data_IF_756835124909
#
_entry.id   IF_756835124909
#
_cell.length_a   1.000
_cell.length_b   1.000
_cell.length_c   1.000
_cell.angle_alpha   90.00
_cell.angle_beta   90.00
_cell.angle_gamma   90.00
#
_symmetry.space_group_name_H-M   'P 1'
#
loop_
_entity.id
_entity.type
_entity.pdbx_description
1 polymer ?
#
# COMPACT_ATOMS: atom_id res chain seq x y z
N UNK A 1 -4.02 -75.16 -41.55
CA UNK A 1 -5.45 -74.52 -41.38
C UNK A 1 -6.09 -74.81 -40.43
N UNK A 2 -6.21 -73.87 -39.45
CA UNK A 2 -6.83 -74.19 -37.87
C UNK A 2 -7.87 -72.86 -37.93
N UNK A 3 -8.94 -73.68 -38.22
CA UNK A 3 -9.95 -72.52 -38.47
C UNK A 3 -10.81 -71.99 -36.77
N UNK A 4 -10.31 -71.02 -36.43
CA UNK A 4 -10.27 -70.03 -34.98
C UNK A 4 -12.07 -70.15 -34.97
N UNK A 5 -12.90 -71.00 -34.83
CA UNK A 5 -14.14 -70.89 -34.53
C UNK A 5 -14.35 -69.96 -33.50
N UNK A 6 -14.75 -68.59 -33.05
CA UNK A 6 -15.06 -67.89 -32.03
C UNK A 6 -16.47 -68.80 -32.05
N UNK A 7 -16.72 -69.31 -30.90
CA UNK A 7 -18.00 -69.69 -30.74
C UNK A 7 -18.41 -68.20 -29.59
N UNK A 8 -19.62 -67.38 -30.45
CA UNK A 8 -20.22 -66.07 -29.78
C UNK A 8 -21.57 -67.36 -28.98
N UNK A 9 -21.87 -67.31 -28.10
CA UNK A 9 -22.62 -68.19 -27.64
C UNK A 9 -24.24 -66.89 -27.47
N UNK A 10 -24.83 -66.97 -28.54
CA UNK A 10 -25.79 -66.40 -28.22
C UNK A 10 -26.68 -66.56 -27.36
N UNK A 11 -27.24 -65.75 -26.22
CA UNK A 11 -28.34 -65.85 -25.55
C UNK A 11 -29.57 -65.25 -25.94
N UNK A 12 -31.03 -65.57 -25.92
CA UNK A 12 -32.31 -65.41 -26.00
C UNK A 12 -32.81 -64.88 -24.54
N UNK A 13 -32.86 -63.51 -24.86
CA UNK A 13 -33.92 -62.59 -24.14
C UNK A 13 -35.35 -62.22 -24.60
N UNK A 14 -36.21 -62.75 -23.91
CA UNK A 14 -37.85 -62.74 -24.45
C UNK A 14 -38.51 -61.38 -24.16
N UNK A 15 -38.60 -60.63 -25.09
CA UNK A 15 -39.40 -59.35 -24.79
C UNK A 15 -40.47 -59.41 -25.07
N UNK A 16 -41.71 -58.00 -24.37
CA UNK A 16 -43.09 -58.29 -24.57
C UNK A 16 -43.02 -57.71 -26.10
N UNK A 17 -44.62 -57.85 -26.68
CA UNK A 17 -44.75 -56.91 -28.02
C UNK A 17 -44.16 -55.90 -27.99
N UNK A 18 -44.48 -54.56 -26.60
CA UNK A 18 -44.48 -53.21 -26.81
C UNK A 18 -43.18 -52.81 -26.83
N UNK A 19 -42.36 -53.26 -25.61
CA UNK A 19 -40.91 -53.14 -25.91
C UNK A 19 -40.11 -53.18 -27.26
N UNK A 20 -40.78 -54.69 -28.26
CA UNK A 20 -40.53 -55.09 -29.24
C UNK A 20 -40.27 -53.74 -30.09
N UNK A 21 -41.42 -53.27 -30.00
CA UNK A 21 -41.84 -51.90 -31.29
C UNK A 21 -41.34 -50.49 -30.72
N UNK A 22 -40.95 -50.48 -29.18
CA UNK A 22 -39.82 -49.54 -29.05
C UNK A 22 -38.67 -49.51 -29.61
N UNK A 23 -38.25 -51.15 -29.73
CA UNK A 23 -36.85 -51.02 -29.79
C UNK A 23 -36.66 -50.77 -31.72
N UNK A 24 -37.76 -51.26 -32.01
CA UNK A 24 -38.04 -51.10 -33.53
C UNK A 24 -37.85 -49.02 -34.06
N UNK A 25 -38.78 -48.99 -33.34
CA UNK A 25 -38.79 -47.10 -33.29
C UNK A 25 -37.66 -46.45 -33.10
N UNK A 26 -36.85 -47.04 -32.11
CA UNK A 26 -35.24 -46.69 -31.65
C UNK A 26 -34.48 -47.06 -32.90
N UNK A 27 -34.53 -47.92 -33.45
CA UNK A 27 -33.53 -48.80 -34.52
C UNK A 27 -33.97 -47.74 -35.36
N UNK A 28 -35.22 -47.31 -36.11
CA UNK A 28 -35.51 -46.56 -37.64
C UNK A 28 -34.96 -45.21 -37.08
N UNK A 29 -35.26 -44.57 -35.76
CA UNK A 29 -34.67 -43.63 -35.72
C UNK A 29 -33.10 -43.12 -36.05
N UNK A 30 -32.56 -43.97 -35.43
CA UNK A 30 -30.78 -43.87 -35.52
C UNK A 30 -30.54 -44.90 -36.43
N UNK A 31 -30.79 -45.54 -37.47
CA UNK A 31 -30.75 -46.38 -38.44
C UNK A 31 -29.63 -47.46 -38.44
N UNK A 32 -29.88 -47.88 -37.15
CA UNK A 32 -29.14 -48.86 -36.27
C UNK A 32 -29.88 -50.37 -36.40
N UNK A 33 -29.51 -51.19 -36.42
CA UNK A 33 -29.97 -52.84 -36.38
C UNK A 33 -30.12 -53.07 -34.69
N UNK A 34 -31.53 -53.99 -34.63
CA UNK A 34 -31.76 -54.26 -33.25
C UNK A 34 -30.64 -55.22 -32.31
N UNK A 35 -29.91 -55.23 -32.27
CA UNK A 35 -28.63 -56.44 -32.08
C UNK A 35 -27.63 -55.11 -31.42
N UNK A 36 -27.21 -54.05 -32.36
CA UNK A 36 -26.53 -52.75 -32.05
C UNK A 36 -27.25 -51.69 -30.94
N UNK A 37 -28.24 -51.93 -30.98
CA UNK A 37 -29.27 -50.62 -30.32
C UNK A 37 -28.75 -51.36 -28.86
N UNK A 38 -29.44 -52.66 -28.40
CA UNK A 38 -29.22 -53.21 -27.20
C UNK A 38 -27.49 -53.01 -26.85
N UNK A 39 -27.21 -53.71 -27.23
CA UNK A 39 -25.33 -53.41 -27.07
C UNK A 39 -24.95 -51.76 -26.60
N UNK A 40 -25.01 -50.61 -27.53
CA UNK A 40 -25.01 -49.71 -26.80
C UNK A 40 -25.82 -49.15 -26.11
N UNK A 41 -27.31 -49.29 -25.66
CA UNK A 41 -28.21 -49.18 -24.48
C UNK A 41 -27.62 -49.41 -22.92
N UNK A 42 -27.22 -50.93 -23.41
CA UNK A 42 -26.56 -51.51 -22.12
C UNK A 42 -25.25 -50.67 -21.53
N UNK A 43 -24.64 -50.83 -22.36
CA UNK A 43 -23.21 -50.47 -22.69
C UNK A 43 -23.59 -48.79 -21.98
N UNK A 44 -24.58 -48.08 -22.39
CA UNK A 44 -24.41 -46.47 -21.66
C UNK A 44 -25.66 -46.25 -20.65
N UNK A 45 -26.21 -47.74 -20.11
CA UNK A 45 -26.86 -47.36 -18.74
C UNK A 45 -25.49 -48.02 -17.53
N UNK A 46 -24.74 -48.69 -18.28
CA UNK A 46 -23.69 -49.24 -17.37
C UNK A 46 -22.18 -47.79 -17.37
N UNK A 47 -22.22 -47.57 -18.56
CA UNK A 47 -20.73 -46.56 -18.43
C UNK A 47 -21.31 -45.09 -17.62
N UNK A 48 -22.67 -44.39 -18.07
CA UNK A 48 -23.26 -43.70 -17.18
C UNK A 48 -23.99 -43.74 -15.99
N UNK A 49 -23.83 -44.96 -15.05
CA UNK A 49 -24.55 -45.24 -14.17
C UNK A 49 -25.50 -44.79 -14.04
N UNK A 50 -26.45 -44.99 -14.84
CA UNK A 50 -27.85 -44.81 -14.67
C UNK A 50 -29.22 -45.96 -14.14
N UNK A 51 -29.74 -45.80 -13.62
CA UNK A 51 -30.42 -46.28 -12.66
C UNK A 51 -31.78 -46.95 -14.04
N UNK A 52 -32.30 -48.06 -14.38
CA UNK A 52 -33.26 -48.21 -15.51
C UNK A 52 -34.35 -48.09 -14.71
N UNK A 53 -34.54 -48.52 -13.89
CA UNK A 53 -35.60 -48.30 -12.57
C UNK A 53 -36.15 -47.50 -11.85
N UNK A 54 -35.35 -46.15 -11.73
CA UNK A 54 -35.56 -44.87 -11.65
C UNK A 54 -36.24 -43.78 -12.95
N UNK A 55 -37.15 -43.34 -12.70
CA UNK A 55 -37.98 -42.24 -13.54
C UNK A 55 -36.76 -41.34 -13.84
N UNK A 56 -36.44 -41.05 -15.29
CA UNK A 56 -35.69 -40.17 -15.86
C UNK A 56 -35.67 -39.15 -15.17
N UNK A 57 -34.83 -38.64 -14.43
CA UNK A 57 -34.67 -37.04 -13.85
C UNK A 57 -34.28 -36.00 -14.87
N UNK A 58 -35.32 -35.37 -15.15
CA UNK A 58 -34.99 -34.29 -16.43
C UNK A 58 -34.22 -33.57 -16.06
N UNK A 59 -33.12 -33.41 -16.99
CA UNK A 59 -32.14 -32.41 -17.08
C UNK A 59 -32.34 -31.03 -16.84
N UNK A 60 -33.81 -30.49 -17.11
CA UNK A 60 -34.65 -29.15 -16.49
C UNK A 60 -34.80 -28.89 -15.46
N UNK A 61 -35.17 -30.17 -14.68
CA UNK A 61 -35.24 -30.02 -12.79
C UNK A 61 -34.18 -30.18 -12.16
N UNK A 62 -32.94 -30.87 -12.63
CA UNK A 62 -31.58 -30.48 -12.13
C UNK A 62 -31.16 -29.40 -12.64
N UNK A 63 -31.01 -28.48 -13.16
CA UNK A 63 -30.85 -26.80 -14.40
C UNK A 63 -31.62 -26.37 -13.34
N UNK A 64 -32.87 -26.17 -13.22
CA UNK A 64 -34.11 -25.46 -11.71
C UNK A 64 -33.13 -25.27 -10.51
N UNK A 65 -32.80 -26.61 -9.85
CA UNK A 65 -32.45 -26.57 -8.53
C UNK A 65 -31.11 -26.20 -8.58
N UNK A 66 -30.17 -25.83 -9.71
CA UNK A 66 -28.65 -25.92 -9.84
C UNK A 66 -28.94 -23.97 -9.58
N UNK A 67 -30.36 -23.58 -10.55
CA UNK A 67 -30.55 -22.29 -10.79
C UNK A 67 -30.82 -21.61 -9.32
N UNK A 68 -31.56 -22.05 -8.93
CA UNK A 68 -31.87 -21.32 -7.47
C UNK A 68 -31.12 -21.79 -6.28
N UNK A 69 -30.11 -22.55 -6.37
CA UNK A 69 -28.92 -22.68 -5.42
C UNK A 69 -27.52 -21.38 -5.88
N UNK A 70 -27.72 -20.86 -6.76
CA UNK A 70 -27.08 -20.04 -7.54
C UNK A 70 -27.77 -18.64 -7.20
N UNK A 71 -29.01 -18.13 -6.83
CA UNK A 71 -29.69 -17.15 -6.59
C UNK A 71 -29.70 -17.00 -5.13
N UNK A 72 -29.93 -18.02 -4.11
CA UNK A 72 -29.46 -18.05 -2.99
C UNK A 72 -27.87 -17.62 -2.39
N UNK A 73 -27.09 -18.34 -3.52
CA UNK A 73 -25.12 -17.92 -3.13
C UNK A 73 -25.72 -16.12 -3.88
N UNK A 74 -25.97 -16.00 -5.07
CA UNK A 74 -25.80 -14.63 -5.02
C UNK A 74 -26.64 -13.44 -3.96
N UNK A 75 -27.62 -13.84 -3.51
CA UNK A 75 -28.68 -12.85 -2.03
C UNK A 75 -27.73 -12.95 -1.00
N UNK A 76 -27.09 -14.24 -0.80
CA UNK A 76 -26.20 -14.03 0.18
C UNK A 76 -24.84 -13.36 0.13
N UNK A 77 -24.33 -13.27 -1.24
CA UNK A 77 -23.29 -12.31 -0.99
C UNK A 77 -23.52 -11.05 -0.88
N UNK A 78 -24.57 -10.74 -1.60
CA UNK A 78 -25.14 -8.83 -1.71
C UNK A 78 -25.40 -8.64 -0.24
N UNK A 79 -26.33 -9.70 0.43
CA UNK A 79 -26.44 -9.16 1.94
C UNK A 79 -25.10 -8.79 2.55
N UNK A 80 -24.30 -9.92 2.63
CA UNK A 80 -22.70 -9.24 2.91
C UNK A 80 -22.49 -8.51 3.19
N UNK A 81 -22.10 -7.98 1.76
CA UNK A 81 -21.70 -6.84 1.03
C UNK A 81 -22.89 -5.90 1.91
N UNK A 82 -23.62 -5.45 1.10
CA UNK A 82 -24.75 -4.41 1.99
C UNK A 82 -24.44 -4.23 3.75
N UNK A 83 -24.10 -5.26 4.26
CA UNK A 83 -23.99 -5.22 5.98
C UNK A 83 -22.76 -5.27 6.35
N UNK A 84 -21.85 -6.18 5.89
CA UNK A 84 -20.56 -5.88 6.32
C UNK A 84 -19.61 -5.30 6.01
N UNK A 85 -19.49 -5.58 4.46
CA UNK A 85 -17.79 -4.75 3.75
C UNK A 85 -18.22 -3.67 3.12
N UNK A 86 -19.42 -2.86 2.68
CA UNK A 86 -19.78 -1.69 2.68
C UNK A 86 -19.52 -0.98 4.20
N UNK A 87 -20.49 -1.42 4.96
CA UNK A 87 -19.67 -0.72 6.05
C UNK A 87 -18.47 -0.43 6.50
N UNK A 88 -17.27 -1.50 6.47
CA UNK A 88 -16.51 -1.96 7.03
C UNK A 88 -15.04 -0.47 5.66
N UNK A 89 -15.75 -0.68 4.43
CA UNK A 89 -15.19 0.25 3.58
C UNK A 89 -15.65 1.95 3.52
N UNK A 90 -16.76 2.12 4.46
CA UNK A 90 -17.01 3.54 5.07
C UNK A 90 -16.50 3.78 6.03
N UNK A 91 -16.53 3.04 6.81
CA UNK A 91 -15.93 3.19 8.23
C UNK A 91 -14.24 3.39 7.90
N UNK A 92 -13.51 2.80 7.14
CA UNK A 92 -11.79 2.69 6.77
C UNK A 92 -11.86 4.25 5.69
N UNK A 93 -12.28 4.57 5.32
CA UNK A 93 -12.38 5.61 4.45
C UNK A 93 -12.91 7.04 5.26
N UNK A 94 -13.37 6.73 6.28
CA UNK A 94 -13.87 7.90 7.58
C UNK A 94 -12.65 8.08 8.23
N UNK A 95 -11.69 6.85 8.49
CA UNK A 95 -10.64 7.09 9.74
C UNK A 95 -9.56 7.80 8.31
N UNK A 96 -9.57 6.96 7.14
CA UNK A 96 -8.43 7.86 6.48
C UNK A 96 -8.34 9.60 6.31
N UNK A 97 -9.70 9.76 6.20
CA UNK A 97 -10.25 11.06 5.61
C UNK A 97 -9.65 11.53 7.16
N UNK A 98 -10.09 11.09 8.59
CA UNK A 98 -9.28 11.66 9.71
C UNK A 98 -8.39 12.07 10.06
N UNK A 99 -7.28 11.29 9.24
CA UNK A 99 -6.01 10.58 9.72
C UNK A 99 -5.79 11.82 8.19
N UNK A 100 -5.61 12.27 7.00
CA UNK A 100 -5.43 13.31 6.58
C UNK A 100 -5.63 14.54 6.86
N UNK A 101 -6.75 14.59 7.52
CA UNK A 101 -6.75 16.18 8.14
C UNK A 101 -5.99 16.46 9.49
N UNK A 102 -5.69 15.35 10.33
CA UNK A 102 -4.85 15.45 11.87
C UNK A 102 -3.63 15.82 11.10
N UNK A 103 -2.64 14.90 10.50
CA UNK A 103 -1.57 15.05 9.43
C UNK A 103 -1.68 16.64 9.04
N UNK A 104 -2.25 16.96 7.94
CA UNK A 104 -2.44 18.59 7.53
C UNK A 104 -2.84 19.63 8.83
N UNK A 105 -3.26 19.45 9.90
CA UNK A 105 -3.37 20.56 10.71
C UNK A 105 -2.02 20.48 12.04
N UNK A 106 -1.27 19.10 11.39
CA UNK A 106 0.21 18.78 12.75
C UNK A 106 1.19 19.40 11.42
N UNK A 107 1.27 19.27 10.20
CA UNK A 107 2.28 19.61 9.38
C UNK A 107 2.39 21.01 9.87
N UNK A 108 1.05 21.88 9.40
CA UNK A 108 0.57 23.37 9.60
C UNK A 108 1.06 23.95 10.75
N UNK A 109 0.99 23.31 11.86
CA UNK A 109 1.11 23.96 13.66
C UNK A 109 3.01 23.93 13.16
N UNK A 110 3.62 22.18 13.07
CA UNK A 110 5.19 22.61 13.21
C UNK A 110 5.81 23.70 12.70
N UNK A 111 5.32 23.24 11.10
CA UNK A 111 5.82 24.72 10.32
C UNK A 111 5.64 25.73 10.84
N UNK A 112 4.30 26.83 10.82
CA UNK A 112 4.54 27.86 11.66
C UNK A 112 5.41 27.73 13.11
N UNK A 113 5.55 26.89 13.80
CA UNK A 113 6.39 26.73 15.12
C UNK A 113 7.52 27.27 14.60
N UNK A 114 8.51 26.07 13.60
CA UNK A 114 9.41 26.52 13.01
C UNK A 114 9.77 27.76 12.21
N UNK A 115 8.77 28.57 11.90
CA UNK A 115 9.02 29.23 11.11
C UNK A 115 9.27 30.80 12.68
N UNK A 116 7.99 30.99 13.29
CA UNK A 116 8.22 31.73 14.50
C UNK A 116 9.89 31.16 15.51
N UNK A 117 9.84 30.19 15.54
CA UNK A 117 11.41 29.88 16.05
C UNK A 117 12.58 30.80 15.16
N UNK A 118 12.32 30.46 14.10
CA UNK A 118 13.41 30.75 13.47
C UNK A 118 13.81 32.64 12.95
N UNK A 119 12.55 33.43 13.22
CA UNK A 119 12.31 34.19 13.46
C UNK A 119 12.82 35.11 14.83
N UNK A 120 12.72 34.16 15.82
CA UNK A 120 13.18 35.01 16.96
C UNK A 120 14.63 34.77 17.42
N UNK A 121 15.47 33.63 16.16
CA UNK A 121 16.87 33.11 16.17
C UNK A 121 17.24 33.96 15.51
N UNK A 122 16.41 34.69 14.37
CA UNK A 122 17.15 35.52 13.55
C UNK A 122 17.18 37.15 14.35
N UNK A 123 15.83 37.78 15.41
CA UNK A 123 16.23 38.94 15.62
C UNK A 123 17.39 38.78 16.57
N UNK A 124 17.31 37.64 17.95
CA UNK A 124 18.60 37.48 18.46
C UNK A 124 20.14 38.11 18.33
N UNK A 125 20.22 36.94 17.21
CA UNK A 125 21.33 37.19 16.31
C UNK A 125 21.51 38.67 15.67
N UNK A 126 20.55 39.46 15.33
CA UNK A 126 20.78 40.44 15.02
C UNK A 126 20.99 41.42 16.03
N UNK A 127 20.38 41.68 17.18
CA UNK A 127 20.51 42.09 18.31
C UNK A 127 22.15 42.10 18.89
N UNK A 128 22.28 40.67 18.91
CA UNK A 128 23.88 40.45 19.26
C UNK A 128 24.74 41.30 18.41
N UNK A 129 24.57 40.78 17.29
CA UNK A 129 25.45 41.69 16.03
C UNK A 129 25.69 43.20 16.58
N UNK A 130 24.27 44.04 16.48
CA UNK A 130 24.05 45.55 16.98
C UNK A 130 25.01 45.95 18.16
N UNK A 131 25.24 44.93 19.23
CA UNK A 131 25.69 45.16 20.72
C UNK A 131 27.57 44.60 20.16
N UNK A 132 27.59 43.62 19.56
CA UNK A 132 28.77 43.35 18.80
C UNK A 132 29.90 45.00 17.99
N UNK A 133 28.86 45.32 17.05
CA UNK A 133 29.06 46.36 16.97
C UNK A 133 29.64 47.65 17.75
N UNK A 134 28.06 47.70 18.47
CA UNK A 134 28.07 49.01 19.63
C UNK A 134 29.79 48.76 20.62
N UNK A 135 30.14 48.07 20.63
CA UNK A 135 31.25 47.15 21.37
C UNK A 135 32.84 47.40 20.35
N UNK A 136 32.76 47.28 19.66
CA UNK A 136 33.75 47.50 18.77
C UNK A 136 34.28 48.85 18.48
N UNK A 137 33.52 49.77 18.31
CA UNK A 137 33.18 50.61 17.82
C UNK A 137 34.05 51.64 19.38
N UNK A 138 33.50 51.19 20.84
CA UNK A 138 34.36 51.19 21.77
C UNK A 138 35.21 51.23 22.11
N UNK A 139 36.02 50.08 21.42
CA UNK A 139 36.88 49.54 21.82
C UNK A 139 37.93 50.18 20.72
N UNK A 140 37.81 50.80 19.21
CA UNK A 140 38.35 51.53 18.65
C UNK A 140 38.89 52.83 19.02
N UNK A 141 37.66 53.46 19.50
CA UNK A 141 37.84 54.65 20.55
C UNK A 141 38.76 54.66 21.37
N UNK A 142 38.63 53.42 22.45
CA UNK A 142 39.73 53.34 23.61
C UNK A 142 41.31 53.02 22.81
N UNK A 143 41.34 52.88 21.74
CA UNK A 143 42.58 52.40 21.21
C UNK A 143 43.34 53.31 20.49
N UNK A 144 42.58 54.34 20.01
CA UNK A 144 42.83 55.90 19.73
C UNK A 144 43.00 56.46 20.50
N UNK A 145 42.85 56.47 21.88
CA UNK A 145 42.79 57.08 22.82
C UNK A 145 44.22 56.73 23.77
N UNK A 146 44.50 55.37 23.84
CA UNK A 146 45.63 55.26 24.28
C UNK A 146 46.94 55.06 23.27
N UNK A 147 46.43 55.24 21.97
CA UNK A 147 47.80 55.43 21.47
C UNK A 147 48.23 57.25 21.23
N UNK A 148 47.38 58.02 21.90
CA UNK A 148 47.87 59.54 21.59
C UNK A 148 48.11 59.55 23.22
N UNK A 149 47.88 58.72 24.17
CA UNK A 149 48.47 58.97 25.45
C UNK A 149 50.03 58.13 25.40
N UNK A 150 50.06 57.04 25.37
CA UNK A 150 51.47 56.71 25.16
C UNK A 150 52.00 57.19 24.12
N UNK A 151 52.35 58.32 23.33
CA UNK A 151 52.97 59.08 22.19
C UNK A 151 53.71 60.51 23.32
N UNK A 152 52.36 60.81 24.01
CA UNK A 152 52.35 62.08 24.66
C UNK A 152 53.25 61.86 26.55
N UNK A 153 53.08 60.27 26.71
CA UNK A 153 54.39 59.83 27.42
C UNK A 153 55.47 59.53 27.40
N UNK A 154 55.35 59.33 25.89
CA UNK A 154 57.19 58.95 25.50
C UNK A 154 57.43 60.60 24.76
N UNK A 155 56.88 61.29 24.84
CA UNK A 155 57.85 63.09 25.20
C UNK A 155 57.84 63.29 25.92
N UNK A 156 57.06 63.15 27.22
CA UNK A 156 57.17 63.37 28.57
C UNK A 156 58.21 62.65 29.48
N UNK A 157 58.44 61.84 29.04
CA UNK A 157 59.82 61.07 29.53
C UNK A 157 60.91 61.19 28.07
N UNK A 158 60.99 61.87 27.33
CA UNK A 158 61.72 62.53 26.83
C UNK A 158 62.32 63.65 27.36
N UNK A 159 61.61 64.51 27.19
CA UNK A 159 61.57 66.08 28.19
C UNK A 159 62.14 65.73 29.63
N UNK A 160 61.64 64.93 30.37
CA UNK A 160 62.36 64.24 31.89
C UNK A 160 63.27 64.33 31.63
N UNK A 161 64.24 63.02 30.66
CA UNK A 161 65.42 62.70 30.60
C UNK A 161 66.52 63.99 30.35
N UNK A 162 66.00 64.21 29.37
CA UNK A 162 66.87 65.81 29.33
C UNK A 162 66.66 67.20 29.85
N UNK A 163 66.03 66.84 30.74
CA UNK A 163 65.83 67.86 32.06
C UNK A 163 66.80 67.04 32.74
N UNK A 164 66.63 66.04 33.44
CA UNK A 164 67.54 65.10 34.15
C UNK A 164 69.19 65.46 34.15
N UNK A 165 69.69 65.26 32.62
CA UNK A 165 71.07 65.64 32.00
C UNK A 165 71.57 66.67 32.35
N UNK A 166 70.61 67.92 31.46
CA UNK A 166 71.11 69.40 32.20
C UNK A 166 71.45 69.67 33.70
N UNK A 167 70.73 69.16 34.20
CA UNK A 167 70.81 68.84 35.96
C UNK A 167 72.38 68.22 36.31
N UNK A 168 72.67 67.37 35.93
CA UNK A 168 73.60 66.59 35.94
C UNK A 168 74.81 67.40 35.39
N UNK A 169 74.52 67.91 34.43
CA UNK A 169 75.97 68.75 33.77
C UNK A 169 76.06 69.73 34.48
N UNK A 170 75.37 70.26 35.52
CA UNK A 170 75.11 71.67 35.93
C UNK A 170 76.00 71.07 37.40
N UNK A 171 75.38 70.22 38.01
CA UNK A 171 75.95 69.85 38.91
C UNK A 171 77.42 69.66 39.52
N UNK A 172 78.05 69.27 37.96
CA UNK A 172 79.27 68.66 37.63
C UNK A 172 80.30 69.70 37.40
N UNK A 173 79.38 71.11 37.35
CA UNK A 173 80.11 72.77 37.59
C UNK A 173 81.01 73.29 38.66
N UNK A 174 81.30 72.66 40.22
CA UNK A 174 81.88 73.05 40.91
C UNK A 174 82.91 71.89 40.95
#
# INVERSE_FOLDING_TARGET
MQNNSRKTIFTTISIDKETALLVDKICKRYSLKKSEVVKLAFRYLYKAHINPADAPESVKSELSKINKRQDDIIRFIRHYEEEKLNSMIRTSHAITVRFEKVVIELYNLVSSEISSSRDLQSNVLKKVSEKFNEHADVINNHAKQINSLSQTQQRNTKKLLKLISLYSELATVE
#
